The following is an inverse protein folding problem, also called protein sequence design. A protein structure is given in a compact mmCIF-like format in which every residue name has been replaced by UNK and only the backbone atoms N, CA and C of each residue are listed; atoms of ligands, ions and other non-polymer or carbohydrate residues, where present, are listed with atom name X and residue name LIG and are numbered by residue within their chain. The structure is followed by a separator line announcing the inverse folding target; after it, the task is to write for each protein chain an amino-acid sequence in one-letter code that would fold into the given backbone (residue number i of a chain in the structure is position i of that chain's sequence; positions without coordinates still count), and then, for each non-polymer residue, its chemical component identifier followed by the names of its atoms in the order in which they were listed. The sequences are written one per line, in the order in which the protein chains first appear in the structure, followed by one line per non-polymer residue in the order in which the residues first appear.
data_IF_265389205000
#
_entry.id   IF_265389205000
#
_cell.length_a   1.000
_cell.length_b   1.000
_cell.length_c   1.000
_cell.angle_alpha   90.00
_cell.angle_beta   90.00
_cell.angle_gamma   90.00
#
_symmetry.space_group_name_H-M   'P 1'
#
loop_
_entity.id
_entity.type
_entity.pdbx_description
1 polymer ?
#
# COMPACT_ATOMS: atom_id res chain seq x y z
N UNK A 1 -20.41 -26.54 -70.96
CA UNK A 1 -21.16 -26.37 -70.09
C UNK A 1 -20.38 -26.89 -68.75
N UNK A 2 -19.22 -27.75 -69.10
CA UNK A 2 -18.94 -28.80 -68.22
C UNK A 2 -17.85 -28.12 -67.00
N UNK A 3 -16.94 -26.47 -67.37
CA UNK A 3 -16.32 -26.10 -66.23
C UNK A 3 -16.98 -25.56 -64.99
N UNK A 4 -18.60 -25.21 -65.40
CA UNK A 4 -18.61 -24.06 -64.58
C UNK A 4 -19.77 -24.90 -63.28
N UNK A 5 -20.24 -26.25 -63.75
CA UNK A 5 -20.49 -27.05 -63.05
C UNK A 5 -19.57 -27.82 -61.91
N UNK A 6 -18.63 -28.01 -62.74
CA UNK A 6 -17.30 -28.56 -61.84
C UNK A 6 -16.70 -28.05 -60.48
N UNK A 7 -17.04 -26.40 -61.67
CA UNK A 7 -16.90 -25.18 -60.03
C UNK A 7 -17.54 -25.15 -59.05
N UNK A 8 -18.61 -24.86 -59.26
CA UNK A 8 -20.09 -25.06 -58.44
C UNK A 8 -19.73 -26.19 -57.66
N UNK A 9 -19.65 -27.80 -57.83
CA UNK A 9 -20.07 -28.80 -57.19
C UNK A 9 -18.36 -28.77 -56.33
N UNK A 10 -17.34 -28.34 -56.79
CA UNK A 10 -15.99 -28.18 -55.54
C UNK A 10 -16.04 -27.04 -54.76
N UNK A 11 -16.99 -26.23 -54.72
CA UNK A 11 -17.10 -24.75 -54.29
C UNK A 11 -17.90 -25.06 -52.74
N UNK A 12 -19.29 -25.27 -53.49
CA UNK A 12 -20.33 -26.04 -52.97
C UNK A 12 -20.29 -27.07 -51.71
N UNK A 13 -19.45 -28.39 -51.68
CA UNK A 13 -19.42 -29.06 -50.84
C UNK A 13 -18.45 -28.48 -49.44
N UNK A 14 -18.07 -27.24 -49.17
CA UNK A 14 -16.95 -26.76 -48.64
C UNK A 14 -17.78 -25.16 -47.78
N UNK A 15 -18.17 -24.16 -48.84
CA UNK A 15 -19.07 -23.55 -48.23
C UNK A 15 -20.47 -23.48 -47.83
N UNK A 16 -20.94 -23.14 -46.13
CA UNK A 16 -22.31 -23.49 -46.15
C UNK A 16 -23.23 -22.35 -47.20
N UNK A 17 -22.58 -21.01 -47.32
CA UNK A 17 -22.80 -20.33 -48.44
C UNK A 17 -21.88 -19.79 -49.67
N UNK A 18 -22.39 -20.27 -50.97
CA UNK A 18 -21.58 -19.77 -52.13
C UNK A 18 -22.22 -18.41 -53.04
N UNK A 19 -21.91 -17.30 -52.79
CA UNK A 19 -22.16 -16.43 -53.91
C UNK A 19 -21.54 -16.43 -55.24
N UNK A 20 -22.40 -17.38 -56.11
CA UNK A 20 -22.74 -17.36 -57.47
C UNK A 20 -22.41 -16.46 -58.54
N UNK A 21 -23.55 -15.37 -58.81
CA UNK A 21 -23.40 -14.14 -58.80
C UNK A 21 -21.93 -13.36 -58.53
N UNK A 22 -21.79 -13.45 -57.74
CA UNK A 22 -20.36 -12.60 -57.17
C UNK A 22 -19.07 -13.25 -58.24
N UNK A 23 -18.75 -14.47 -57.54
CA UNK A 23 -17.80 -15.52 -58.46
C UNK A 23 -17.68 -15.08 -60.17
N UNK A 24 -19.22 -15.01 -60.81
CA UNK A 24 -19.14 -14.87 -62.26
C UNK A 24 -18.85 -13.85 -62.73
N UNK A 25 -18.94 -12.98 -61.55
CA UNK A 25 -18.53 -11.20 -62.12
C UNK A 25 -17.13 -10.96 -61.84
N UNK A 26 -16.72 -11.69 -60.71
CA UNK A 26 -15.27 -11.25 -60.30
C UNK A 26 -14.63 -12.44 -61.43
N UNK A 27 -14.82 -13.48 -61.84
CA UNK A 27 -13.96 -13.60 -62.87
C UNK A 27 -13.81 -12.93 -64.42
N UNK A 28 -15.53 -12.36 -64.33
CA UNK A 28 -15.41 -11.80 -65.77
C UNK A 28 -14.78 -10.16 -66.06
N UNK A 29 -14.20 -9.89 -64.81
CA UNK A 29 -13.33 -8.84 -63.82
C UNK A 29 -12.24 -9.14 -64.16
N UNK A 30 -11.78 -10.10 -64.46
CA UNK A 30 -10.22 -10.96 -64.30
C UNK A 30 -9.62 -11.72 -63.63
N UNK A 31 -10.51 -12.01 -62.49
CA UNK A 31 -9.72 -12.57 -61.37
C UNK A 31 -9.84 -14.00 -61.37
N UNK A 32 -8.14 -14.40 -61.16
CA UNK A 32 -8.09 -15.80 -61.77
C UNK A 32 -8.97 -16.74 -61.51
N UNK A 33 -9.37 -18.09 -61.57
CA UNK A 33 -9.84 -18.87 -60.81
C UNK A 33 -9.35 -19.66 -59.56
N UNK A 34 -8.20 -19.71 -59.90
CA UNK A 34 -7.12 -20.36 -58.44
C UNK A 34 -7.32 -19.78 -57.62
N UNK A 35 -7.98 -18.00 -57.33
CA UNK A 35 -8.34 -17.35 -56.20
C UNK A 35 -9.24 -17.31 -55.45
N UNK A 36 -10.43 -18.45 -56.00
CA UNK A 36 -11.75 -19.08 -55.00
C UNK A 36 -11.46 -20.67 -55.09
N UNK A 37 -10.20 -21.50 -55.37
CA UNK A 37 -9.51 -22.39 -54.98
C UNK A 37 -9.50 -22.47 -53.69
N UNK A 38 -10.25 -23.59 -52.32
CA UNK A 38 -10.01 -24.53 -51.51
C UNK A 38 -8.07 -24.27 -50.53
N UNK A 39 -7.21 -23.82 -51.45
CA UNK A 39 -5.95 -24.04 -51.08
C UNK A 39 -5.78 -22.75 -51.36
N UNK A 40 -6.57 -21.24 -52.05
CA UNK A 40 -6.69 -19.98 -51.61
C UNK A 40 -6.98 -19.51 -50.51
N UNK A 41 -8.50 -20.01 -50.26
CA UNK A 41 -8.96 -19.72 -49.06
C UNK A 41 -8.35 -19.82 -47.65
N UNK A 42 -8.26 -21.53 -48.31
CA UNK A 42 -7.26 -21.83 -46.38
C UNK A 42 -5.55 -21.03 -46.61
N UNK A 43 -5.38 -20.65 -47.42
CA UNK A 43 -3.94 -19.79 -47.11
C UNK A 43 -4.24 -18.19 -46.53
N UNK A 44 -5.83 -17.61 -47.29
CA UNK A 44 -6.08 -16.69 -46.43
C UNK A 44 -6.55 -16.58 -45.08
N UNK A 45 -7.17 -17.67 -44.69
CA UNK A 45 -7.45 -18.16 -43.63
C UNK A 45 -6.17 -18.11 -42.25
N UNK A 46 -5.22 -18.78 -43.01
CA UNK A 46 -4.26 -19.10 -41.94
C UNK A 46 -3.41 -17.59 -42.30
N UNK A 47 -3.52 -16.63 -42.67
CA UNK A 47 -3.30 -15.50 -43.02
C UNK A 47 -3.77 -14.70 -41.52
N UNK A 48 -4.97 -14.07 -41.71
CA UNK A 48 -6.36 -14.14 -40.56
C UNK A 48 -5.36 -14.23 -39.52
N UNK A 49 -5.73 -15.89 -39.48
CA UNK A 49 -5.16 -16.60 -37.91
C UNK A 49 -3.92 -16.21 -37.31
N UNK A 50 -2.80 -16.04 -38.23
CA UNK A 50 -1.44 -15.94 -37.96
C UNK A 50 -1.70 -14.07 -37.59
N UNK A 51 -2.66 -13.35 -38.18
CA UNK A 51 -2.77 -12.23 -37.76
C UNK A 51 -3.31 -11.71 -36.38
N UNK A 52 -4.51 -12.46 -36.30
CA UNK A 52 -5.34 -12.39 -35.23
C UNK A 52 -4.55 -12.72 -33.78
N UNK A 53 -3.41 -14.10 -33.88
CA UNK A 53 -2.50 -14.51 -32.82
C UNK A 53 -1.69 -13.38 -32.40
N UNK A 54 -0.95 -12.85 -33.36
CA UNK A 54 -0.02 -11.98 -33.26
C UNK A 54 -0.86 -10.68 -32.40
N UNK A 55 -1.61 -10.19 -32.82
CA UNK A 55 -2.36 -9.54 -31.87
C UNK A 55 -3.10 -9.71 -30.67
N UNK A 56 -3.29 -11.04 -30.61
CA UNK A 56 -3.31 -11.43 -28.91
C UNK A 56 -2.26 -11.61 -28.31
N UNK A 57 -0.79 -11.86 -29.01
CA UNK A 57 0.20 -12.09 -27.84
C UNK A 57 0.58 -10.59 -27.30
N UNK A 58 0.53 -9.35 -28.54
CA UNK A 58 0.70 -8.26 -27.82
C UNK A 58 -0.15 -7.48 -26.93
N UNK A 59 -1.48 -7.99 -27.01
CA UNK A 59 -2.49 -8.02 -25.94
C UNK A 59 -2.08 -8.41 -24.57
N UNK A 60 -1.97 -9.54 -25.00
CA UNK A 60 -1.19 -10.58 -23.28
C UNK A 60 0.14 -10.09 -22.65
N UNK A 61 0.94 -9.54 -23.79
CA UNK A 61 2.24 -8.64 -23.64
C UNK A 61 1.79 -7.92 -22.53
N UNK A 62 0.99 -6.61 -23.12
CA UNK A 62 0.66 -5.10 -22.78
C UNK A 62 -0.29 -5.65 -21.37
N UNK A 63 -0.86 -6.44 -21.23
CA UNK A 63 -1.50 -7.16 -19.98
C UNK A 63 -0.97 -7.52 -18.57
N UNK A 64 -0.14 -8.37 -19.26
CA UNK A 64 1.26 -8.51 -17.91
C UNK A 64 2.01 -7.48 -17.56
N UNK A 65 2.79 -7.09 -18.66
CA UNK A 65 3.35 -5.34 -18.26
C UNK A 65 2.51 -4.33 -17.38
N UNK A 66 1.47 -4.53 -17.65
CA UNK A 66 0.64 -3.31 -17.01
C UNK A 66 0.38 -4.01 -15.31
N UNK A 67 0.04 -5.53 -15.59
CA UNK A 67 -0.37 -6.15 -13.83
C UNK A 67 0.90 -5.85 -13.38
N UNK A 68 1.50 -6.43 -13.74
CA UNK A 68 3.16 -5.95 -13.03
C UNK A 68 3.54 -4.73 -12.38
N UNK A 69 3.16 -3.53 -13.23
CA UNK A 69 3.71 -2.07 -13.01
C UNK A 69 2.52 -1.83 -12.01
N UNK A 70 1.31 -2.48 -11.90
CA UNK A 70 0.04 -2.00 -11.14
C UNK A 70 0.43 -3.06 -10.02
N UNK A 71 0.99 -4.17 -9.80
CA UNK A 71 1.52 -4.80 -8.43
C UNK A 71 2.71 -3.76 -7.86
N UNK A 72 3.59 -3.17 -8.79
CA UNK A 72 4.45 -3.34 -8.31
C UNK A 72 4.47 -1.49 -7.53
N UNK A 73 3.77 -0.61 -8.38
CA UNK A 73 3.33 0.27 -8.14
C UNK A 73 2.36 0.48 -6.38
N UNK A 74 1.51 -1.03 -6.89
CA UNK A 74 0.93 -0.97 -4.91
C UNK A 74 1.19 -1.44 -3.98
N UNK A 75 2.34 -2.29 -4.50
CA UNK A 75 3.58 -2.65 -3.32
C UNK A 75 4.29 -1.41 -2.73
N UNK A 76 4.54 -0.68 -3.66
CA UNK A 76 5.24 0.84 -3.23
C UNK A 76 4.85 1.39 -2.39
N UNK A 77 3.16 1.99 -3.15
CA UNK A 77 2.01 2.84 -2.47
C UNK A 77 2.11 1.92 -0.52
N UNK A 78 2.05 0.41 -0.73
CA UNK A 78 1.81 0.21 0.96
C UNK A 78 2.85 0.47 1.87
N UNK A 79 4.36 0.21 0.91
CA UNK A 79 5.44 0.80 1.71
C UNK A 79 5.63 1.72 2.68
N UNK A 80 4.93 2.86 1.11
CA UNK A 80 4.89 4.55 1.85
C UNK A 80 3.81 4.73 2.72
N UNK A 81 2.66 3.96 3.10
CA UNK A 81 1.55 3.97 3.63
C UNK A 81 2.26 3.52 5.11
N UNK A 82 3.01 2.41 5.16
CA UNK A 82 3.46 2.07 6.24
C UNK A 82 4.26 2.76 6.70
N UNK A 83 5.41 3.69 5.95
CA UNK A 83 5.83 4.61 6.86
C UNK A 83 5.53 5.81 6.84
N UNK A 84 4.79 6.36 6.67
CA UNK A 84 3.78 7.10 7.16
C UNK A 84 3.43 7.24 8.15
N UNK A 85 2.30 5.85 8.46
CA UNK A 85 1.99 5.42 10.06
C UNK A 85 2.62 5.02 10.82
N UNK A 86 3.68 4.99 10.51
CA UNK A 86 5.14 4.60 11.80
C UNK A 86 5.86 5.97 12.17
N UNK A 87 5.85 7.02 11.16
CA UNK A 87 5.92 8.34 11.68
C UNK A 87 5.01 9.22 12.08
N UNK A 88 3.90 8.89 11.93
CA UNK A 88 2.79 9.78 12.51
C UNK A 88 2.23 8.59 14.10
N UNK A 89 2.72 7.81 13.73
CA UNK A 89 2.38 6.44 15.82
C UNK A 89 3.82 7.55 16.79
N UNK A 90 5.20 7.37 15.67
CA UNK A 90 6.13 8.33 16.90
C UNK A 90 5.46 9.54 17.38
N UNK A 91 5.17 10.68 16.44
CA UNK A 91 4.58 11.59 16.78
C UNK A 91 3.60 12.41 17.55
N UNK A 92 2.24 11.52 17.47
CA UNK A 92 1.52 10.86 18.31
C UNK A 92 2.37 10.56 19.77
N UNK A 93 2.82 9.46 20.14
CA UNK A 93 3.88 9.30 21.10
C UNK A 93 4.35 10.43 21.88
N UNK A 94 5.01 11.50 20.83
CA UNK A 94 5.86 12.69 21.05
C UNK A 94 5.31 14.09 21.55
N UNK A 95 3.78 13.61 21.11
CA UNK A 95 2.71 14.89 21.12
C UNK A 95 1.97 14.73 22.87
N UNK A 96 1.43 13.05 23.03
CA UNK A 96 1.28 12.74 24.20
C UNK A 96 2.18 13.23 25.33
N UNK A 97 3.43 13.32 25.28
CA UNK A 97 4.52 13.06 26.11
C UNK A 97 4.58 14.61 26.44
N UNK A 98 5.03 15.52 25.45
CA UNK A 98 4.91 17.49 25.69
C UNK A 98 3.42 17.37 25.84
N UNK A 99 1.90 16.91 25.86
CA UNK A 99 0.69 17.11 26.51
C UNK A 99 0.96 16.41 28.36
N UNK A 100 1.85 15.81 28.40
CA UNK A 100 1.93 15.22 29.90
C UNK A 100 2.50 16.32 30.30
N UNK A 101 4.05 16.99 29.46
CA UNK A 101 4.60 17.75 30.58
C UNK A 101 3.76 19.32 31.05
N UNK A 102 3.17 19.48 30.07
CA UNK A 102 2.40 21.22 30.14
C UNK A 102 1.17 21.00 31.30
N UNK A 103 0.97 19.52 31.04
CA UNK A 103 -0.45 19.03 32.05
C UNK A 103 0.34 19.00 33.66
N UNK A 104 1.44 18.80 33.90
CA UNK A 104 2.29 18.42 35.13
C UNK A 104 2.60 19.96 35.34
N UNK A 105 3.16 20.97 34.61
CA UNK A 105 3.29 22.27 34.63
C UNK A 105 2.10 23.18 35.45
N UNK A 106 1.17 23.14 34.79
CA UNK A 106 -0.35 23.33 35.31
C UNK A 106 -1.01 22.64 36.46
N UNK A 107 -0.36 21.88 36.90
CA UNK A 107 -0.42 20.97 38.41
C UNK A 107 0.58 21.58 39.46
N UNK A 108 1.55 21.72 39.05
CA UNK A 108 2.37 22.45 39.99
C UNK A 108 2.01 23.67 40.16
N UNK A 109 1.77 24.50 39.22
CA UNK A 109 1.34 25.72 39.60
C UNK A 109 0.08 25.93 40.39
N UNK A 110 -1.21 25.27 40.43
CA UNK A 110 -2.24 24.94 40.95
C UNK A 110 -2.04 24.47 42.80
N UNK A 111 -1.00 23.69 42.40
CA UNK A 111 -0.57 22.66 44.10
C UNK A 111 -1.63 21.74 44.23
N UNK A 112 -1.90 20.88 43.16
CA UNK A 112 -2.56 19.72 42.63
C UNK A 112 -1.67 19.03 41.86
N UNK A 113 -0.34 18.57 42.36
CA UNK A 113 0.60 17.86 42.27
C UNK A 113 0.43 16.09 42.36
N UNK A 114 0.97 15.53 41.28
CA UNK A 114 0.57 14.21 41.06
C UNK A 114 2.18 13.52 41.65
N UNK A 115 2.48 12.48 41.56
CA UNK A 115 3.63 11.69 42.21
C UNK A 115 4.72 11.90 41.21
N UNK A 116 4.35 11.60 39.79
CA UNK A 116 4.87 12.18 38.22
C UNK A 116 5.77 13.43 38.52
N UNK A 117 4.90 14.57 38.87
CA UNK A 117 5.34 15.90 38.40
C UNK A 117 6.53 16.04 39.89
N UNK A 118 6.07 15.38 40.90
CA UNK A 118 7.48 15.24 41.91
C UNK A 118 8.58 14.63 41.24
N UNK A 119 8.85 13.71 41.21
CA UNK A 119 9.74 13.04 40.29
C UNK A 119 10.34 13.77 39.06
N UNK A 120 9.61 14.08 38.15
CA UNK A 120 10.29 15.28 37.08
C UNK A 120 10.97 16.43 37.46
N UNK A 121 10.79 16.82 38.77
CA UNK A 121 10.83 18.13 39.82
C UNK A 121 12.56 17.43 40.00
N UNK A 122 12.32 16.74 40.49
CA UNK A 122 13.69 16.05 41.26
C UNK A 122 14.99 16.37 39.89
N UNK A 123 14.85 15.77 38.40
CA UNK A 123 15.48 16.13 37.83
C UNK A 123 16.07 17.44 36.67
N UNK A 124 14.79 18.65 37.36
CA UNK A 124 14.86 19.81 36.92
C UNK A 124 15.03 20.96 37.94
N UNK A 125 15.14 21.31 39.34
CA UNK A 125 15.13 21.86 40.40
C UNK A 125 14.75 23.17 40.09
N UNK A 126 15.38 23.93 39.12
CA UNK A 126 15.40 25.08 38.36
C UNK A 126 13.87 25.49 38.17
N UNK A 127 13.13 25.29 38.43
CA UNK A 127 11.81 25.48 38.12
C UNK A 127 11.19 26.28 39.87
N UNK A 128 11.14 27.54 39.73
CA UNK A 128 10.56 28.14 40.51
C UNK A 128 9.36 28.12 41.29
N UNK A 129 8.57 27.03 41.75
CA UNK A 129 7.73 26.45 42.26
C UNK A 129 8.12 26.33 43.36
N UNK A 130 7.03 26.92 44.53
CA UNK A 130 7.27 26.51 46.21
C UNK A 130 6.81 24.80 46.86
N UNK A 131 7.55 24.18 45.74
CA UNK A 131 7.08 22.55 45.92
C UNK A 131 7.76 22.00 47.00
N UNK A 132 7.94 21.75 48.07
CA UNK A 132 9.05 21.07 49.37
C UNK A 132 9.31 19.85 48.50
N UNK A 133 10.52 19.89 48.13
CA UNK A 133 11.38 18.57 47.65
C UNK A 133 11.28 17.29 48.77
N UNK A 134 10.61 16.81 48.61
CA UNK A 134 11.15 15.15 49.94
C UNK A 134 11.59 14.54 49.20
N UNK A 135 12.81 13.53 50.36
CA UNK A 135 13.21 12.38 49.99
C UNK A 135 12.52 11.84 48.41
N UNK A 136 12.95 11.86 47.68
CA UNK A 136 12.16 10.65 46.38
C UNK A 136 11.21 9.16 47.06
N UNK A 137 12.27 8.85 47.91
CA UNK A 137 11.48 7.54 48.37
C UNK A 137 9.60 8.24 48.63
N UNK A 138 10.03 8.95 49.32
CA UNK A 138 8.27 9.71 49.77
C UNK A 138 7.47 9.05 48.75
N UNK A 139 7.38 9.62 47.67
CA UNK A 139 6.51 9.81 46.35
C UNK A 139 5.64 8.58 46.46
N UNK A 140 6.45 7.23 46.81
CA UNK A 140 5.46 6.18 46.68
C UNK A 140 4.86 5.66 48.02
N UNK A 141 5.16 6.30 48.75
CA UNK A 141 4.36 6.03 50.63
C UNK A 141 3.10 6.75 50.82
N UNK A 142 2.26 5.71 50.26
CA UNK A 142 1.07 5.92 50.59
C UNK A 142 -0.23 5.65 49.66
N UNK A 143 0.73 6.01 48.83
CA UNK A 143 0.01 5.29 47.16
C UNK A 143 -1.07 4.29 47.13
N UNK A 144 -2.51 4.24 47.06
CA UNK A 144 -3.04 2.79 46.51
C UNK A 144 -2.36 1.93 45.73
N UNK A 145 -2.85 1.11 45.13
CA UNK A 145 -2.08 0.18 44.18
C UNK A 145 -2.28 0.38 42.95
N UNK A 146 -3.66 1.27 42.38
CA UNK A 146 -4.31 2.25 41.59
C UNK A 146 -3.09 3.40 40.63
N UNK A 147 -2.98 4.20 41.63
CA UNK A 147 -1.90 4.71 41.69
C UNK A 147 -0.60 5.00 41.54
N UNK A 148 -0.34 3.39 42.56
CA UNK A 148 1.09 3.12 41.85
C UNK A 148 1.43 2.30 40.27
N UNK A 149 0.09 1.96 40.04
CA UNK A 149 0.40 1.10 38.46
C UNK A 149 0.43 2.80 37.68
N UNK A 150 -1.18 3.58 37.87
CA UNK A 150 -0.36 5.01 37.06
C UNK A 150 0.70 5.38 37.19
N UNK A 151 1.74 5.43 38.06
CA UNK A 151 2.63 6.30 38.11
C UNK A 151 3.78 4.91 37.74
N UNK A 152 3.48 3.69 37.47
CA UNK A 152 4.39 2.80 36.72
C UNK A 152 4.32 3.62 35.44
N UNK A 153 3.39 3.44 34.37
CA UNK A 153 3.04 3.71 33.23
C UNK A 153 3.64 5.28 33.03
N UNK A 154 3.67 5.94 33.67
CA UNK A 154 3.85 7.63 33.41
C UNK A 154 5.40 7.49 33.26
N UNK A 155 6.05 6.60 34.19
CA UNK A 155 7.61 6.52 34.80
C UNK A 155 8.11 5.80 33.06
N UNK A 156 7.61 4.81 32.96
CA UNK A 156 7.99 4.05 31.88
C UNK A 156 7.73 4.95 30.66
N UNK A 157 6.48 5.85 30.27
CA UNK A 157 7.05 6.64 29.28
C UNK A 157 7.13 7.77 29.40
N UNK A 158 7.98 8.05 30.48
CA UNK A 158 9.59 9.16 30.76
C UNK A 158 10.59 8.72 29.86
N UNK A 159 11.02 7.18 30.36
CA UNK A 159 11.86 6.14 30.00
C UNK A 159 11.96 6.20 29.01
N UNK A 160 10.92 5.84 28.28
CA UNK A 160 10.93 6.05 26.32
C UNK A 160 10.96 6.78 25.82
N UNK A 161 10.51 8.45 25.83
CA UNK A 161 10.99 9.48 25.07
C UNK A 161 11.66 10.54 26.05
N UNK A 162 11.88 10.95 27.49
CA UNK A 162 13.35 11.60 28.13
C UNK A 162 14.66 11.06 28.35
N UNK A 163 15.07 10.78 26.66
CA UNK A 163 16.37 10.58 26.63
C UNK A 163 17.47 11.24 26.48
N UNK A 164 17.03 12.77 26.58
CA UNK A 164 17.82 14.17 26.43
C UNK A 164 19.71 14.02 26.49
N UNK A 165 19.40 13.49 28.37
CA UNK A 165 20.92 13.64 28.80
C UNK A 165 20.67 12.09 29.50
N UNK A 166 22.39 11.77 29.81
CA UNK A 166 22.55 10.24 30.45
C UNK A 166 21.86 10.31 31.96
N UNK A 167 21.81 11.80 32.63
CA UNK A 167 21.52 11.72 33.58
C UNK A 167 19.79 11.34 34.28
N UNK A 168 18.88 11.67 32.94
CA UNK A 168 17.48 11.70 32.75
C UNK A 168 17.41 9.67 32.21
N UNK A 169 18.34 9.56 31.75
CA UNK A 169 17.93 8.00 31.37
C UNK A 169 18.21 7.02 32.83
N UNK A 170 19.33 7.69 33.49
CA UNK A 170 19.77 6.74 34.55
C UNK A 170 18.79 6.81 35.77
N UNK A 171 18.23 7.98 35.97
CA UNK A 171 16.88 8.27 36.86
C UNK A 171 15.84 7.18 36.45
N UNK A 172 15.35 7.34 35.24
CA UNK A 172 14.08 7.00 34.72
C UNK A 172 14.05 5.15 34.97
N UNK A 173 15.94 4.88 34.76
CA UNK A 173 15.86 3.70 35.02
C UNK A 173 16.06 2.72 35.90
N UNK A 174 16.59 3.47 36.83
CA UNK A 174 16.76 3.71 38.43
C UNK A 174 14.93 3.62 39.32
N UNK A 175 14.20 4.10 38.47
CA UNK A 175 12.35 3.97 39.53
C UNK A 175 11.42 2.78 38.25
N UNK A 176 12.26 2.46 37.04
CA UNK A 176 11.45 1.77 36.15
C UNK A 176 11.29 0.37 37.32
#
# INVERSE_FOLDING_TARGET
MTQQICIYLLVREFFQFVWRKKIERDISQGVPLDEFSIKAEKKRQRERMAEIEKVKKRREERAIEKAQHEEEMALLARERARAEFQDWEKKEEEFHFDQSKIRSEIRLQEGRTKPIDILTKHLDPSDDFDIEINEPYMVFKGLTVKEMEELHEDIKMHLDLDRTTPTHIQYWETLS
#
